data_IF_769563488924
#
_entry.id   IF_769563488924
#
_cell.length_a   1.000
_cell.length_b   1.000
_cell.length_c   1.000
_cell.angle_alpha   90.00
_cell.angle_beta   90.00
_cell.angle_gamma   90.00
#
_symmetry.space_group_name_H-M   'P 1'
#
loop_
_entity.id
_entity.type
_entity.pdbx_description
1 polymer ?
#
# COMPACT_ATOMS: atom_id res chain seq x y z
N UNK A 1 -6.15 -14.86 10.63
CA UNK A 1 -5.96 -13.27 10.97
C UNK A 1 -4.50 -12.44 11.07
N UNK A 2 -3.29 -13.86 11.15
CA UNK A 2 -1.83 -13.28 11.21
C UNK A 2 -1.35 -13.03 9.90
N UNK A 3 -1.92 -13.25 8.84
CA UNK A 3 -2.06 -13.22 7.82
C UNK A 3 -2.03 -11.68 6.86
N UNK A 4 -3.04 -11.47 7.30
CA UNK A 4 -3.35 -9.82 6.86
C UNK A 4 -2.58 -9.05 7.75
N UNK A 5 -2.53 -9.32 9.01
CA UNK A 5 -1.85 -8.10 9.84
C UNK A 5 -0.89 -8.22 9.75
N UNK A 6 0.14 -9.07 9.21
CA UNK A 6 1.34 -9.00 9.02
C UNK A 6 1.57 -8.21 7.46
N UNK A 7 0.49 -8.57 6.35
CA UNK A 7 0.37 -8.01 4.90
C UNK A 7 -0.01 -6.27 5.40
N UNK A 8 -0.17 -6.24 6.29
CA UNK A 8 -0.95 -4.49 6.67
C UNK A 8 0.10 -3.92 7.02
N UNK A 9 1.28 -4.11 8.09
CA UNK A 9 2.26 -4.25 8.89
C UNK A 9 3.52 -3.99 7.62
N UNK A 10 3.75 -5.06 6.77
CA UNK A 10 4.52 -4.78 5.48
C UNK A 10 4.05 -3.78 4.13
N UNK A 11 2.56 -3.03 4.56
CA UNK A 11 1.94 -2.31 3.59
C UNK A 11 2.23 -0.91 4.02
N UNK A 12 2.04 -0.86 5.36
CA UNK A 12 2.16 0.30 6.52
C UNK A 12 3.92 0.79 5.94
N UNK A 13 4.89 -0.14 6.60
CA UNK A 13 6.15 0.35 6.34
C UNK A 13 6.80 0.46 4.87
N UNK A 14 5.97 0.11 3.97
CA UNK A 14 6.66 0.46 2.20
C UNK A 14 5.86 1.70 2.09
N UNK A 15 5.07 2.09 2.81
CA UNK A 15 4.01 3.26 2.37
C UNK A 15 4.96 4.75 3.54
N UNK A 16 5.46 3.97 4.59
CA UNK A 16 6.21 5.21 5.29
C UNK A 16 7.73 4.96 4.52
N UNK A 17 8.34 4.22 4.32
CA UNK A 17 9.73 4.61 3.07
C UNK A 17 9.32 4.97 2.05
N UNK A 18 8.40 4.96 1.73
CA UNK A 18 8.15 5.53 -0.18
C UNK A 18 8.01 7.09 0.57
N UNK A 19 7.17 6.94 1.54
CA UNK A 19 6.93 8.92 1.64
C UNK A 19 7.92 9.60 1.96
N UNK A 20 8.74 9.11 2.34
CA UNK A 20 10.13 9.15 3.53
C UNK A 20 11.22 9.78 2.23
N UNK A 21 10.99 8.53 1.06
CA UNK A 21 12.07 8.89 -0.30
C UNK A 21 11.05 9.82 -1.06
N UNK A 22 9.65 10.08 -0.95
CA UNK A 22 9.59 11.47 -1.84
C UNK A 22 9.54 12.49 -1.28
N UNK A 23 10.13 12.55 0.18
CA UNK A 23 9.91 14.05 0.36
C UNK A 23 11.35 14.24 1.03
N UNK A 24 12.49 13.43 0.84
CA UNK A 24 13.71 13.64 0.80
C UNK A 24 14.30 14.17 -0.91
N UNK A 25 13.58 13.67 -1.78
CA UNK A 25 13.70 13.94 -3.36
C UNK A 25 13.36 15.41 -3.41
N UNK A 26 12.14 15.90 -2.94
CA UNK A 26 11.53 16.83 -2.82
C UNK A 26 11.98 18.12 -1.85
N UNK A 27 12.74 17.72 -1.14
CA UNK A 27 13.68 18.41 -0.33
C UNK A 27 15.14 18.95 -0.73
N UNK A 28 15.55 17.96 -1.55
CA UNK A 28 16.80 17.70 -2.24
C UNK A 28 16.83 18.17 -3.59
N UNK A 29 16.16 18.94 -3.96
CA UNK A 29 15.35 19.13 -5.48
C UNK A 29 16.98 20.30 -6.22
N UNK A 30 18.08 20.21 -6.08
CA UNK A 30 19.01 20.60 -6.93
C UNK A 30 19.92 19.21 -7.31
N UNK A 31 19.75 18.88 -8.80
CA UNK A 31 20.24 17.60 -9.71
C UNK A 31 19.26 16.34 -9.33
N UNK A 32 18.08 16.55 -9.56
CA UNK A 32 17.29 15.42 -9.65
C UNK A 32 18.01 14.33 -10.36
N UNK A 33 18.41 13.15 -10.36
CA UNK A 33 19.28 12.00 -10.52
C UNK A 33 18.09 11.28 -11.64
N UNK A 34 18.30 10.31 -13.12
CA UNK A 34 17.44 9.72 -13.31
C UNK A 34 17.07 8.26 -12.76
N UNK A 35 18.15 8.33 -11.87
CA UNK A 35 17.79 6.59 -10.96
C UNK A 35 16.49 7.30 -9.64
N UNK A 36 16.92 8.25 -9.19
CA UNK A 36 15.93 8.72 -8.68
C UNK A 36 14.15 8.82 -8.72
N UNK A 37 14.01 9.69 -10.09
CA UNK A 37 12.67 9.28 -10.78
C UNK A 37 12.62 7.69 -10.91
N UNK A 38 13.46 6.67 -11.03
CA UNK A 38 13.23 5.39 -11.95
C UNK A 38 13.09 4.91 -10.08
N UNK A 39 13.54 5.20 -8.98
CA UNK A 39 13.11 4.64 -7.36
C UNK A 39 11.62 5.01 -7.20
N UNK A 40 11.37 6.55 -7.71
CA UNK A 40 10.21 6.99 -7.57
C UNK A 40 8.98 6.63 -8.39
N UNK A 41 9.32 6.42 -9.53
CA UNK A 41 8.03 5.40 -10.25
C UNK A 41 8.08 3.99 -9.82
N UNK A 42 8.93 3.45 -9.14
CA UNK A 42 8.71 2.08 -8.78
C UNK A 42 7.94 2.24 -7.43
N UNK A 43 8.43 3.09 -6.55
CA UNK A 43 7.43 3.18 -5.37
C UNK A 43 6.24 3.35 -5.66
N UNK A 44 6.22 4.13 -6.58
CA UNK A 44 4.40 4.63 -6.80
C UNK A 44 3.97 3.04 -7.71
N UNK A 45 4.21 2.80 -8.35
CA UNK A 45 3.59 1.51 -8.88
C UNK A 45 3.25 0.19 -7.86
N UNK A 46 4.09 0.16 -7.17
CA UNK A 46 4.32 -0.35 -5.67
C UNK A 46 3.29 -0.58 -4.85
N UNK A 47 3.15 1.19 -4.45
CA UNK A 47 1.67 1.69 -3.72
C UNK A 47 0.61 1.36 -3.98
N UNK A 48 0.24 1.60 -5.43
CA UNK A 48 -0.24 1.69 -6.70
C UNK A 48 -1.14 -0.11 -6.05
N UNK A 49 -0.45 -0.80 -6.42
CA UNK A 49 -0.60 -2.46 -6.42
C UNK A 49 -1.12 -2.93 -4.84
N UNK A 50 -0.32 -2.28 -3.67
CA UNK A 50 -0.98 -2.08 -2.51
C UNK A 50 -1.98 -1.76 -2.18
N UNK A 51 -2.40 -0.46 -2.34
CA UNK A 51 -3.82 -0.03 -2.37
C UNK A 51 -5.06 -0.90 -3.23
N UNK A 52 -4.80 -1.20 -3.90
CA UNK A 52 -5.43 -2.34 -5.15
C UNK A 52 -5.64 -3.49 -4.08
N UNK A 53 -5.03 -3.96 -3.36
CA UNK A 53 -4.75 -4.90 -2.98
C UNK A 53 -5.71 -4.94 -1.21
N UNK A 54 -5.48 -3.53 -0.33
CA UNK A 54 -6.22 -3.29 0.70
C UNK A 54 -7.84 -3.43 0.28
N UNK A 55 -7.81 -2.51 -0.90
CA UNK A 55 -9.70 -2.35 -1.32
C UNK A 55 -10.41 -3.87 -1.69
N UNK A 56 -9.20 -4.59 -2.10
CA UNK A 56 -9.88 -6.33 -2.21
C UNK A 56 -10.35 -7.09 -1.20
N UNK A 57 -9.36 -6.14 -0.35
CA UNK A 57 -9.40 -6.98 1.46
C UNK A 57 -10.59 -6.92 1.79
N UNK A 58 -10.87 -5.78 1.44
CA UNK A 58 -12.04 -4.51 2.59
C UNK A 58 -13.77 -5.30 1.43
N UNK A 59 -13.65 -5.54 0.68
CA UNK A 59 -14.62 -6.25 -0.39
C UNK A 59 -15.06 -7.10 0.08
N UNK A 60 -13.57 -8.73 0.17
CA UNK A 60 -13.66 -9.45 0.76
C UNK A 60 -14.18 -9.87 1.88
N UNK A 61 -14.43 -9.19 2.87
CA UNK A 61 -14.14 -8.96 4.36
C UNK A 61 -15.89 -8.52 4.16
N UNK A 62 -16.17 -7.65 3.86
CA UNK A 62 -17.33 -7.13 3.63
C UNK A 62 -18.54 -8.38 3.04
N UNK A 63 -18.00 -9.21 2.54
CA UNK A 63 -18.99 -10.12 1.13
C UNK A 63 -19.34 -11.09 2.48
N UNK A 64 -17.86 -11.69 2.75
CA UNK A 64 -17.91 -12.85 3.72
C UNK A 64 -19.38 -12.49 5.41
N UNK A 65 -18.45 -11.13 5.91
CA UNK A 65 -19.50 -10.74 7.14
C UNK A 65 -21.42 -10.80 6.12
N UNK A 66 -21.51 -10.34 5.46
CA UNK A 66 -22.75 -10.55 4.84
C UNK A 66 -23.29 -11.61 4.33
N UNK A 67 -22.17 -12.79 4.07
CA UNK A 67 -22.80 -13.97 3.61
C UNK A 67 -23.03 -14.28 5.06
N UNK A 68 -22.11 -14.63 6.37
CA UNK A 68 -22.72 -15.14 7.47
C UNK A 68 -23.71 -14.60 7.92
N UNK A 69 -24.18 -13.01 8.29
CA UNK A 69 -25.72 -12.50 8.25
C UNK A 69 -26.43 -13.31 8.02
N UNK A 70 -26.33 -13.94 6.00
CA UNK A 70 -27.16 -14.05 5.62
C UNK A 70 -27.38 -16.06 6.15
N UNK A 71 -26.33 -16.46 6.30
CA UNK A 71 -26.99 -17.93 6.89
C UNK A 71 -27.23 -18.07 8.45
N UNK A 72 -27.36 -17.22 9.51
CA UNK A 72 -27.77 -16.91 10.36
C UNK A 72 -29.06 -16.32 10.83
N UNK A 73 -29.41 -16.17 9.33
CA UNK A 73 -31.33 -15.30 9.55
C UNK A 73 -32.30 -16.20 8.87
#
# INVERSE_FOLDING_TARGET
>A
MSSIEGLRNRLDSQFERTQDAIDKIATNVEGISLDDIAAFNSARRQNASASWALNQELTVKHNLAKSIINEIR
#
